data_IF_560680329483
#
_entry.id   IF_560680329483
#
_cell.length_a   1.000
_cell.length_b   1.000
_cell.length_c   1.000
_cell.angle_alpha   90.00
_cell.angle_beta   90.00
_cell.angle_gamma   90.00
#
_symmetry.space_group_name_H-M   'P 1'
#
loop_
_entity.id
_entity.type
_entity.pdbx_description
1 polymer ?
#
# COMPACT_ATOMS: atom_id res chain seq x y z
N UNK A 1 -23.02 10.93 -26.11
CA UNK A 1 -22.97 9.70 -25.87
C UNK A 1 -22.78 8.91 -24.38
N UNK A 2 -22.56 7.93 -24.28
CA UNK A 2 -23.05 8.14 -22.85
C UNK A 2 -21.47 7.63 -22.48
N UNK A 3 -20.63 6.66 -23.46
CA UNK A 3 -19.38 6.19 -22.95
C UNK A 3 -18.09 7.24 -23.13
N UNK A 4 -18.22 8.24 -23.70
CA UNK A 4 -17.29 9.22 -23.69
C UNK A 4 -17.53 9.85 -22.55
N UNK A 5 -19.20 10.31 -21.73
CA UNK A 5 -19.17 11.44 -20.76
C UNK A 5 -18.78 10.63 -20.02
N UNK A 6 -18.81 9.04 -19.57
CA UNK A 6 -17.90 8.16 -18.57
C UNK A 6 -16.38 8.29 -18.24
N UNK A 7 -15.78 8.82 -19.19
CA UNK A 7 -14.53 8.72 -19.22
C UNK A 7 -14.04 10.40 -18.52
N UNK A 8 -14.83 11.38 -19.12
CA UNK A 8 -14.89 12.38 -18.39
C UNK A 8 -15.12 12.38 -16.85
N UNK A 9 -16.24 12.01 -16.58
CA UNK A 9 -16.65 12.21 -15.09
C UNK A 9 -16.21 11.45 -13.92
N UNK A 10 -15.53 10.14 -14.80
CA UNK A 10 -14.85 9.18 -13.70
C UNK A 10 -13.61 9.46 -13.30
N UNK A 11 -12.82 10.65 -14.14
CA UNK A 11 -11.71 10.64 -13.98
C UNK A 11 -11.00 10.83 -12.51
N UNK A 12 -11.51 11.79 -11.87
CA UNK A 12 -11.32 11.82 -10.03
C UNK A 12 -11.61 11.27 -9.49
N UNK A 13 -12.92 10.14 -9.12
CA UNK A 13 -12.95 9.58 -9.05
C UNK A 13 -12.40 8.05 -9.29
N UNK A 14 -12.05 8.18 -10.55
CA UNK A 14 -10.73 7.15 -11.02
C UNK A 14 -9.82 6.93 -10.17
N UNK A 15 -9.13 8.07 -9.87
CA UNK A 15 -8.14 8.50 -9.30
C UNK A 15 -7.83 8.07 -7.99
N UNK A 16 -8.95 8.62 -7.11
CA UNK A 16 -9.29 8.59 -6.08
C UNK A 16 -8.96 6.58 -5.62
N UNK A 17 -10.16 5.88 -6.34
CA UNK A 17 -10.32 4.50 -6.58
C UNK A 17 -8.76 3.88 -6.86
N UNK A 18 -7.90 4.56 -7.23
CA UNK A 18 -6.63 3.47 -8.11
C UNK A 18 -5.53 3.94 -6.43
N UNK A 19 -5.64 5.47 -6.27
CA UNK A 19 -5.00 5.73 -5.12
C UNK A 19 -5.34 4.82 -3.72
N UNK A 20 -6.64 4.57 -3.84
CA UNK A 20 -7.43 3.95 -2.22
C UNK A 20 -7.05 2.17 -2.22
N UNK A 21 -6.96 1.76 -3.55
CA UNK A 21 -6.36 0.41 -3.99
C UNK A 21 -4.61 0.48 -3.58
N UNK A 22 -4.22 1.82 -4.08
CA UNK A 22 -2.34 1.60 -3.75
C UNK A 22 -2.11 1.65 -2.68
N UNK A 23 -3.05 1.83 -1.32
CA UNK A 23 -2.38 2.76 -0.11
C UNK A 23 -2.87 0.92 0.26
N UNK A 24 -3.91 -0.13 -0.27
CA UNK A 24 -4.04 -1.21 0.26
C UNK A 24 -2.88 -2.11 -0.18
N UNK A 25 -2.11 -1.88 -1.05
CA UNK A 25 -1.45 -3.23 -1.72
C UNK A 25 -0.11 -2.54 -0.95
N UNK A 26 -0.35 -1.20 -0.80
CA UNK A 26 1.31 -0.92 -0.43
C UNK A 26 1.66 -1.23 1.14
N UNK A 27 0.63 -1.56 2.13
CA UNK A 27 0.46 -1.66 3.80
C UNK A 27 0.25 -3.46 3.14
N UNK A 28 0.01 -4.34 2.31
CA UNK A 28 0.40 -5.47 2.43
C UNK A 28 1.57 -5.87 2.24
N UNK A 29 2.46 -5.14 1.94
CA UNK A 29 4.38 -4.99 1.55
C UNK A 29 5.04 -5.29 3.36
N UNK A 30 3.64 -4.83 4.60
CA UNK A 30 4.40 -5.29 6.17
C UNK A 30 4.64 -6.84 5.98
N UNK A 31 3.50 -7.72 5.36
CA UNK A 31 3.41 -8.97 5.00
C UNK A 31 4.57 -9.68 4.56
N UNK A 32 5.02 -9.36 3.09
CA UNK A 32 6.31 -9.52 2.45
C UNK A 32 7.27 -9.28 3.75
N UNK A 33 7.89 -8.39 4.28
CA UNK A 33 8.62 -8.06 5.07
C UNK A 33 8.59 -8.94 6.34
N UNK A 34 7.67 -9.31 6.75
CA UNK A 34 7.17 -10.42 8.11
C UNK A 34 7.15 -11.70 7.76
N UNK A 35 6.88 -11.89 6.62
CA UNK A 35 6.80 -13.59 5.57
C UNK A 35 5.70 -14.03 6.37
N UNK A 36 4.66 -13.22 7.00
CA UNK A 36 3.22 -13.22 7.55
C UNK A 36 2.16 -13.26 6.35
N UNK A 37 0.77 -13.75 6.89
CA UNK A 37 -0.42 -13.61 6.41
C UNK A 37 -1.18 -12.68 7.35
N UNK A 38 -2.32 -12.46 6.83
CA UNK A 38 -3.30 -11.41 7.61
C UNK A 38 -3.07 -11.68 8.95
N UNK A 39 -3.51 -12.62 8.99
CA UNK A 39 -3.54 -12.64 11.24
C UNK A 39 -2.21 -12.14 11.78
N UNK A 40 -1.17 -11.25 10.99
CA UNK A 40 -0.18 -11.11 11.66
C UNK A 40 -0.68 -9.03 12.49
N UNK A 41 -1.86 -9.03 11.60
CA UNK A 41 -2.43 -7.77 12.12
C UNK A 41 -3.20 -7.68 13.35
N UNK A 42 -3.49 -8.78 14.14
CA UNK A 42 -3.77 -8.82 14.90
C UNK A 42 -2.85 -8.71 16.05
N UNK A 43 -1.76 -8.33 16.11
CA UNK A 43 -1.05 -7.96 16.77
C UNK A 43 -1.27 -6.35 17.11
N UNK A 44 -0.76 -5.49 18.15
CA UNK A 44 -1.18 -4.27 18.29
C UNK A 44 -0.30 -3.61 17.64
N UNK A 45 1.20 -3.88 17.92
CA UNK A 45 2.31 -2.88 17.70
C UNK A 45 1.92 -3.25 16.03
N UNK A 46 2.16 -3.97 15.17
CA UNK A 46 1.81 -4.27 13.57
C UNK A 46 0.84 -3.13 13.05
N UNK A 47 -0.32 -3.26 13.67
CA UNK A 47 -1.86 -2.49 13.87
C UNK A 47 -1.21 -0.73 13.82
N UNK A 48 -0.63 -0.47 14.91
CA UNK A 48 0.16 0.96 14.53
C UNK A 48 1.23 1.33 14.01
N UNK A 49 1.97 0.52 13.34
CA UNK A 49 2.45 0.54 12.25
C UNK A 49 2.19 0.52 10.80
N UNK A 50 1.13 -0.33 10.47
CA UNK A 50 -0.41 -0.53 9.68
C UNK A 50 -0.50 1.23 9.20
N UNK A 51 -1.13 1.18 10.26
CA UNK A 51 -2.33 3.01 10.40
C UNK A 51 -0.94 3.78 10.34
N UNK A 52 0.24 3.70 10.62
CA UNK A 52 1.13 5.24 10.53
C UNK A 52 1.37 5.41 9.26
N UNK A 53 1.95 3.89 8.31
CA UNK A 53 2.35 3.78 7.00
C UNK A 53 1.13 4.34 6.16
N UNK A 54 0.29 4.21 6.50
CA UNK A 54 -1.06 4.50 5.73
C UNK A 54 -1.64 5.94 5.61
N UNK A 55 -1.02 6.61 7.22
CA UNK A 55 -1.37 7.93 6.92
C UNK A 55 -0.08 8.59 6.24
N UNK A 56 0.32 8.06 6.23
CA UNK A 56 2.34 8.53 5.09
C UNK A 56 1.82 8.67 3.93
N UNK A 57 1.24 7.25 3.58
CA UNK A 57 0.70 7.26 2.13
C UNK A 57 -0.28 7.88 1.52
N UNK A 58 -1.12 8.34 2.77
CA UNK A 58 -2.70 8.96 2.38
C UNK A 58 -2.12 10.25 2.09
N UNK A 59 -0.89 11.10 2.85
CA UNK A 59 -0.93 12.35 2.67
C UNK A 59 -0.08 12.66 1.42
N UNK A 60 0.43 11.53 0.62
CA UNK A 60 1.24 11.32 -1.05
C UNK A 60 -0.25 11.43 -1.47
N UNK A 61 -0.82 10.61 -1.44
CA UNK A 61 -2.29 10.39 -2.59
C UNK A 61 -2.99 11.56 -2.69
N UNK A 62 -3.10 12.23 -1.59
CA UNK A 62 -3.88 13.83 -1.42
C UNK A 62 -2.69 14.46 -2.40
N UNK A 63 -1.48 14.64 -2.09
CA UNK A 63 -1.04 15.89 -3.01
C UNK A 63 -0.81 15.28 -4.15
N UNK A 64 -1.02 13.90 -5.50
CA UNK A 64 -1.38 13.61 -6.33
C UNK A 64 -3.26 13.66 -6.41
N UNK A 65 -3.86 14.41 -6.00
CA UNK A 65 -5.50 15.20 -6.23
C UNK A 65 -6.43 13.78 -5.88
N UNK A 66 -6.11 12.57 -5.15
CA UNK A 66 -6.65 11.98 -4.77
C UNK A 66 -7.77 12.47 -3.68
N UNK A 67 -8.97 12.07 -3.92
CA UNK A 67 -10.39 12.52 -2.63
C UNK A 67 -10.33 11.67 -1.46
N UNK A 68 -9.74 11.76 -0.72
CA UNK A 68 -9.72 10.33 0.30
C UNK A 68 -10.16 10.51 1.76
N UNK A 69 -11.11 10.60 2.54
CA UNK A 69 -11.51 10.52 3.81
C UNK A 69 -10.22 10.49 5.04
N UNK A 70 -10.00 10.85 6.04
CA UNK A 70 -9.29 10.04 6.90
C UNK A 70 -9.62 8.61 7.47
N UNK A 71 -10.98 8.81 7.38
CA UNK A 71 -11.74 7.31 7.92
C UNK A 71 -10.43 6.23 6.96
N UNK A 72 -10.62 6.32 5.78
CA UNK A 72 -10.04 5.49 4.65
C UNK A 72 -8.45 4.51 5.47
N UNK A 73 -7.76 5.39 6.25
CA UNK A 73 -6.89 4.33 6.67
C UNK A 73 -7.69 3.01 7.84
N UNK A 74 -8.25 3.31 8.45
CA UNK A 74 -9.08 2.77 9.57
C UNK A 74 -9.69 1.68 8.53
N UNK A 75 -10.45 1.71 7.43
CA UNK A 75 -11.11 0.69 7.08
C UNK A 75 -10.37 -0.37 6.17
N UNK A 76 -8.85 0.23 5.62
CA UNK A 76 -8.24 -0.85 5.22
C UNK A 76 -7.59 -1.73 6.27
N UNK A 77 -7.48 -1.37 7.20
CA UNK A 77 -6.71 -1.74 8.36
C UNK A 77 -7.86 -2.27 9.19
N UNK A 78 -9.13 -2.38 9.20
CA UNK A 78 -10.18 -3.27 9.61
C UNK A 78 -10.34 -4.39 8.16
N UNK A 79 -10.17 -4.00 7.05
CA UNK A 79 -10.65 -4.84 6.19
C UNK A 79 -9.25 -6.27 6.60
N UNK A 80 -8.03 -6.20 6.69
CA UNK A 80 -6.88 -7.07 6.89
C UNK A 80 -7.75 -7.21 8.62
N UNK A 81 -8.12 -7.05 9.25
CA UNK A 81 -8.58 -7.32 10.37
C UNK A 81 -9.92 -8.26 10.17
N UNK A 82 -10.92 -7.78 9.40
CA UNK A 82 -11.85 -9.30 9.27
C UNK A 82 -11.61 -10.18 8.37
N UNK A 83 -10.23 -10.27 7.53
CA UNK A 83 -10.01 -11.13 7.09
C UNK A 83 -9.63 -12.75 7.41
N UNK A 84 -9.53 -13.84 6.82
CA UNK A 84 -9.38 -14.98 7.34
C UNK A 84 -7.81 -14.68 7.50
N UNK A 85 -7.24 -15.26 9.01
CA UNK A 85 -5.94 -15.39 9.22
C UNK A 85 -4.62 -15.17 8.91
N UNK A 86 -5.48 -16.51 7.69
CA UNK A 86 -4.22 -17.34 6.65
C UNK A 86 -4.72 -16.42 5.59
N UNK A 87 -5.01 -15.71 4.97
CA UNK A 87 -5.40 -14.65 4.10
C UNK A 87 -3.83 -14.10 3.57
N UNK A 88 -3.25 -14.64 2.36
CA UNK A 88 -2.42 -14.07 1.64
C UNK A 88 -2.48 -12.81 0.55
N UNK A 89 -1.32 -12.56 -0.10
CA UNK A 89 -1.43 -11.73 -1.16
C UNK A 89 -0.62 -12.22 -2.05
N UNK A 90 -0.39 -11.55 -3.89
CA UNK A 90 0.20 -11.92 -4.63
C UNK A 90 1.64 -11.68 -4.10
N UNK A 91 1.84 -10.89 -3.19
CA UNK A 91 3.30 -10.33 -3.44
C UNK A 91 4.42 -11.24 -2.14
N UNK A 92 2.99 -11.53 -1.44
CA UNK A 92 3.55 -12.63 -0.45
C UNK A 92 3.95 -13.93 -1.24
N UNK A 93 3.25 -14.33 -1.76
CA UNK A 93 3.46 -15.59 -2.59
C UNK A 93 5.07 -15.25 -3.50
N UNK A 94 4.72 -14.24 -4.19
CA UNK A 94 6.23 -14.16 -4.89
C UNK A 94 7.33 -14.12 -3.96
N UNK A 95 7.15 -13.61 -2.82
CA UNK A 95 8.51 -13.95 -1.73
C UNK A 95 8.49 -15.18 -1.22
N UNK A 96 7.68 -16.15 -1.14
CA UNK A 96 7.57 -17.39 -0.69
C UNK A 96 7.77 -18.42 -1.61
N UNK A 97 7.65 -17.60 -3.27
CA UNK A 97 8.25 -18.96 -4.05
C UNK A 97 9.74 -18.09 -4.92
N UNK A 98 10.51 -17.00 -3.99
CA UNK A 98 11.94 -16.52 -4.61
C UNK A 98 11.62 -15.74 -5.74
N UNK A 99 10.18 -15.36 -6.12
CA UNK A 99 10.01 -14.29 -7.20
C UNK A 99 10.08 -12.98 -7.09
N UNK A 100 11.02 -12.12 -8.26
CA UNK A 100 10.68 -10.85 -8.17
C UNK A 100 9.78 -9.89 -7.44
N UNK A 101 9.45 -8.99 -6.28
CA UNK A 101 8.55 -8.01 -5.82
C UNK A 101 8.22 -7.23 -6.64
N UNK A 102 6.82 -7.01 -6.89
CA UNK A 102 6.65 -5.37 -7.49
C UNK A 102 6.45 -4.76 -6.72
N UNK A 103 7.73 -4.28 -5.83
CA UNK A 103 7.47 -3.44 -4.99
C UNK A 103 7.85 -1.88 -5.29
N UNK A 104 8.32 -1.68 -6.38
CA UNK A 104 8.46 -0.57 -7.13
C UNK A 104 6.94 0.17 -6.87
N UNK A 105 6.42 -0.24 -8.22
CA UNK A 105 4.87 -0.05 -7.84
C UNK A 105 4.25 0.19 -6.91
N UNK A 106 4.14 -0.61 -6.08
CA UNK A 106 3.18 -0.95 -5.03
C UNK A 106 3.84 0.14 -3.83
N UNK A 107 5.23 -0.06 -3.52
CA UNK A 107 5.66 1.50 -2.45
C UNK A 107 6.97 2.08 -2.74
N UNK A 108 7.41 1.46 -4.26
CA UNK A 108 9.05 2.62 -4.12
C UNK A 108 7.62 4.02 -5.08
N UNK A 109 6.46 3.96 -5.67
CA UNK A 109 6.46 5.10 -6.56
C UNK A 109 5.99 6.17 -5.37
N UNK A 110 5.24 5.20 -3.91
CA UNK A 110 4.52 6.73 -3.11
C UNK A 110 5.85 7.16 -2.53
N UNK A 111 7.45 6.25 -2.10
CA UNK A 111 8.35 7.32 -1.77
C UNK A 111 8.85 8.64 -2.84
N UNK A 112 8.91 7.83 -4.48
CA UNK A 112 9.11 9.23 -5.27
C UNK A 112 7.78 10.01 -5.40
N UNK A 113 7.16 9.42 -5.64
CA UNK A 113 6.17 10.85 -5.25
C UNK A 113 5.87 11.95 -4.38
N UNK A 114 6.14 11.17 -2.79
CA UNK A 114 6.35 12.05 -1.86
C UNK A 114 7.77 13.27 -2.05
N UNK A 115 9.00 12.52 -2.69
CA UNK A 115 9.74 13.12 -2.55
C UNK A 115 9.68 14.20 -3.64
N UNK A 116 8.44 14.01 -4.49
CA UNK A 116 8.88 14.91 -5.51
C UNK A 116 7.76 16.36 -5.82
N UNK A 117 6.31 15.88 -4.70
CA UNK A 117 6.07 17.02 -3.74
C UNK A 117 6.41 17.53 -2.14
N UNK A 118 7.49 17.03 -1.97
CA UNK A 118 8.41 17.68 -0.86
C UNK A 118 7.87 16.85 0.22
N UNK A 119 7.39 16.31 0.33
CA UNK A 119 6.15 15.36 1.62
C UNK A 119 7.58 13.84 2.14
N UNK A 120 7.52 14.38 3.14
CA UNK A 120 8.74 13.33 4.09
C UNK A 120 7.90 12.05 4.24
N UNK A 121 8.67 11.00 3.77
CA UNK A 121 7.95 9.47 3.63
C UNK A 121 8.92 8.53 4.63
N UNK A 122 9.20 8.64 6.03
CA UNK A 122 10.26 8.53 6.96
C UNK A 122 10.00 6.71 6.96
N UNK A 123 8.80 6.10 6.75
CA UNK A 123 8.47 4.78 7.14
C UNK A 123 8.80 4.15 5.48
N UNK A 124 8.29 4.88 4.47
CA UNK A 124 8.87 4.57 2.87
C UNK A 124 10.11 4.39 2.87
N UNK A 125 10.69 5.37 3.28
CA UNK A 125 12.56 5.31 3.52
C UNK A 125 13.02 3.85 4.28
N UNK A 126 12.42 3.32 4.84
CA UNK A 126 12.62 2.00 6.00
C UNK A 126 12.35 0.83 5.18
N UNK A 127 11.18 1.50 4.66
CA UNK A 127 10.46 -0.26 3.74
C UNK A 127 10.45 -0.53 2.57
N UNK A 128 11.01 0.45 1.52
CA UNK A 128 11.48 0.45 0.02
C UNK A 128 12.95 -0.33 0.12
N UNK A 129 14.13 -0.15 0.58
CA UNK A 129 14.95 -0.75 0.74
C UNK A 129 14.87 -2.02 0.79
N UNK A 130 14.08 -2.20 1.89
CA UNK A 130 13.87 -4.13 2.59
C UNK A 130 13.08 -4.56 1.43
N UNK A 131 12.38 -4.06 1.15
CA UNK A 131 11.16 -4.75 -0.15
C UNK A 131 12.02 -5.08 -1.58
N UNK A 132 13.05 -3.91 -1.77
CA UNK A 132 14.02 -3.94 -2.87
C UNK A 132 14.62 -5.33 -2.34
N UNK A 133 15.30 -5.36 -1.29
CA UNK A 133 16.58 -6.39 -0.91
C UNK A 133 15.75 -7.79 -0.80
N UNK A 134 14.82 -7.99 -0.79
CA UNK A 134 13.78 -8.80 -0.50
C UNK A 134 13.59 -9.67 -2.23
N UNK A 135 12.88 -8.88 -2.45
CA UNK A 135 12.94 -9.02 -4.27
C UNK A 135 14.23 -9.73 -5.24
N UNK A 136 14.84 -9.53 -4.66
CA UNK A 136 16.73 -10.38 -5.09
C UNK A 136 16.73 -11.48 -5.00
N UNK A 137 16.02 -12.02 -3.55
CA UNK A 137 16.26 -13.23 -2.95
C UNK A 137 16.60 -13.79 -1.52
N UNK A 138 16.58 -15.07 -1.68
CA UNK A 138 17.43 -14.96 0.07
C UNK A 138 18.76 -15.29 0.02
N UNK A 139 19.51 -14.68 -0.89
CA UNK A 139 21.06 -15.09 -1.07
C UNK A 139 21.80 -13.81 -1.48
#
# INVERSE_FOLDING_TARGET
LSGTRCAVELSPDFTSVAWRKLLQNAVAGLMVLANRRAGMFAREDVTTLALAYLRECLAVARAHGAVLSDGVVQEIVDGFHAAPPDLGTSILADRQANRPLEWDIRNGVIQRYGRAQGISTPISDVLVPLLAAGSEGPG
#
